data_IF_511849539685
#
_entry.id   IF_511849539685
#
_cell.length_a   1.000
_cell.length_b   1.000
_cell.length_c   1.000
_cell.angle_alpha   90.00
_cell.angle_beta   90.00
_cell.angle_gamma   90.00
#
_symmetry.space_group_name_H-M   'P 1'
#
loop_
_entity.id
_entity.type
_entity.pdbx_description
1 polymer ?
#
# COMPACT_ATOMS: atom_id res chain seq x y z
N UNK A 1 -63.43 -26.29 -3.73
CA UNK A 1 -62.45 -25.30 -2.36
C UNK A 1 -61.75 -25.60 -3.08
N UNK A 2 -61.26 -24.58 -3.35
CA UNK A 2 -59.73 -24.45 -4.63
C UNK A 2 -58.50 -24.30 -3.75
N UNK A 3 -57.90 -24.28 -2.96
CA UNK A 3 -56.18 -24.37 -1.71
C UNK A 3 -55.55 -23.68 -2.85
N UNK A 4 -55.41 -22.54 -2.87
CA UNK A 4 -54.37 -21.71 -3.28
C UNK A 4 -52.85 -21.55 -2.72
N UNK A 5 -52.48 -22.63 -2.90
CA UNK A 5 -50.86 -22.64 -2.62
C UNK A 5 -50.16 -21.67 -2.40
N UNK A 6 -50.06 -20.64 -1.74
CA UNK A 6 -49.11 -19.53 -1.52
C UNK A 6 -47.72 -20.60 -1.56
N UNK A 7 -46.88 -19.84 -2.97
CA UNK A 7 -45.53 -19.84 -3.20
C UNK A 7 -45.24 -19.15 -2.35
N UNK A 8 -44.30 -18.88 -1.28
CA UNK A 8 -43.55 -18.50 -0.62
C UNK A 8 -42.36 -18.14 -1.61
N UNK A 9 -42.64 -17.01 -1.87
CA UNK A 9 -41.20 -16.71 -2.56
C UNK A 9 -39.89 -16.29 -2.04
N UNK A 10 -39.31 -17.81 -2.29
CA UNK A 10 -37.75 -17.56 -1.28
C UNK A 10 -37.06 -16.79 -2.22
N UNK A 11 -36.74 -15.58 -1.20
CA UNK A 11 -35.71 -14.59 -2.14
C UNK A 11 -34.59 -15.41 -2.79
N UNK A 12 -34.06 -15.07 -3.59
CA UNK A 12 -32.73 -15.72 -4.59
C UNK A 12 -31.73 -15.37 -3.90
N UNK A 13 -30.95 -15.87 -3.23
CA UNK A 13 -29.88 -15.85 -2.51
C UNK A 13 -28.82 -16.13 -3.69
N UNK A 14 -28.39 -14.47 -3.64
CA UNK A 14 -27.26 -14.36 -4.88
C UNK A 14 -26.05 -15.07 -4.16
N UNK A 15 -25.57 -16.33 -5.20
CA UNK A 15 -24.87 -16.80 -4.66
C UNK A 15 -23.20 -16.29 -5.05
N UNK A 16 -23.57 -15.22 -5.11
CA UNK A 16 -22.03 -13.86 -5.88
C UNK A 16 -22.12 -12.84 -5.36
N UNK A 17 -21.23 -11.88 -4.72
CA UNK A 17 -20.99 -10.44 -3.85
C UNK A 17 -20.44 -10.34 -4.63
N UNK A 18 -20.28 -8.74 -5.36
CA UNK A 18 -19.23 -7.68 -6.14
C UNK A 18 -19.41 -6.22 -5.87
N UNK A 19 -19.62 -6.21 -4.33
CA UNK A 19 -19.46 -4.59 -3.92
C UNK A 19 -18.04 -4.26 -4.00
N UNK A 20 -17.60 -3.60 -4.77
CA UNK A 20 -16.31 -2.96 -4.78
C UNK A 20 -15.85 -1.54 -3.85
N UNK A 21 -15.01 -1.45 -3.30
CA UNK A 21 -14.08 -0.57 -2.79
C UNK A 21 -14.77 1.15 -3.98
N UNK A 22 -14.15 1.65 -4.92
CA UNK A 22 -14.39 2.42 -5.37
C UNK A 22 -15.55 2.74 -6.54
N UNK A 23 -15.18 1.49 -7.35
CA UNK A 23 -15.93 0.87 -8.64
C UNK A 23 -15.49 -0.11 -9.15
N UNK A 24 -16.63 -0.65 -10.21
CA UNK A 24 -15.80 -2.15 -10.70
C UNK A 24 -14.41 -1.80 -11.30
N UNK A 25 -14.51 -0.78 -12.28
CA UNK A 25 -13.35 -0.65 -13.34
C UNK A 25 -12.17 0.11 -12.26
N UNK A 26 -12.51 0.82 -11.59
CA UNK A 26 -11.20 1.85 -10.76
C UNK A 26 -10.64 0.38 -9.69
N UNK A 27 -11.76 -0.44 -9.03
CA UNK A 27 -11.14 -1.69 -8.62
C UNK A 27 -10.35 -2.59 -9.53
N UNK A 28 -10.84 -2.84 -10.43
CA UNK A 28 -10.06 -4.23 -11.61
C UNK A 28 -9.20 -3.41 -12.10
N UNK A 29 -8.95 -2.41 -12.68
CA UNK A 29 -7.22 -1.75 -12.89
C UNK A 29 -6.61 -1.67 -11.75
N UNK A 30 -6.84 -0.38 -10.85
CA UNK A 30 -6.09 -0.07 -9.80
C UNK A 30 -5.33 -0.96 -8.91
N UNK A 31 -6.72 -1.73 -8.35
CA UNK A 31 -6.53 -2.04 -6.97
C UNK A 31 -6.13 -4.34 -7.43
N UNK A 32 -6.79 -4.48 -8.37
CA UNK A 32 -6.45 -5.27 -8.98
C UNK A 32 -5.43 -5.75 -9.77
N UNK A 33 -5.62 -5.17 -11.13
CA UNK A 33 -4.99 -5.51 -12.51
C UNK A 33 -4.00 -4.29 -12.48
N UNK A 34 -3.35 -3.40 -11.23
CA UNK A 34 -2.08 -3.17 -11.75
C UNK A 34 -1.08 -4.11 -11.11
N UNK A 35 -1.32 -5.22 -10.64
CA UNK A 35 -0.30 -6.27 -10.52
C UNK A 35 0.52 -6.21 -11.90
N UNK A 36 -0.15 -6.56 -13.02
CA UNK A 36 0.57 -6.30 -14.23
C UNK A 36 1.75 -5.32 -14.12
N UNK A 37 1.57 -4.38 -13.48
CA UNK A 37 3.60 -3.72 -13.29
C UNK A 37 4.12 -4.45 -12.42
N UNK A 38 4.14 -5.52 -12.11
CA UNK A 38 5.05 -5.85 -11.10
C UNK A 38 5.86 -6.99 -12.13
N UNK A 39 4.79 -8.22 -13.01
CA UNK A 39 5.00 -8.61 -13.82
C UNK A 39 6.10 -8.33 -14.88
N UNK A 40 4.98 -6.81 -15.31
CA UNK A 40 5.71 -6.04 -16.63
C UNK A 40 7.39 -5.49 -15.83
N UNK A 41 7.67 -5.05 -14.62
CA UNK A 41 8.70 -4.67 -14.26
C UNK A 41 9.72 -5.84 -14.70
N UNK A 42 9.54 -6.96 -13.85
CA UNK A 42 10.34 -7.83 -13.26
C UNK A 42 11.05 -8.66 -14.88
N UNK A 43 9.65 -8.99 -15.54
CA UNK A 43 10.22 -8.80 -17.15
C UNK A 43 10.90 -8.49 -17.80
N UNK A 44 10.97 -7.27 -18.10
CA UNK A 44 11.79 -6.22 -17.84
C UNK A 44 13.63 -6.33 -18.07
N UNK A 45 12.90 -6.73 -16.53
CA UNK A 45 14.87 -6.37 -15.98
C UNK A 45 15.47 -7.72 -16.31
N UNK A 46 14.61 -9.19 -16.27
CA UNK A 46 14.99 -10.01 -16.43
C UNK A 46 15.35 -10.64 -17.99
N UNK A 47 14.81 -9.78 -18.67
CA UNK A 47 14.94 -10.03 -20.27
C UNK A 47 16.38 -8.49 -20.46
N UNK A 48 16.51 -8.00 -19.50
CA UNK A 48 17.69 -7.40 -19.50
C UNK A 48 17.39 -6.16 -20.23
N UNK A 49 16.22 -5.58 -20.21
CA UNK A 49 15.53 -4.49 -21.37
C UNK A 49 15.96 -3.16 -20.44
N UNK A 50 15.83 -3.44 -18.80
CA UNK A 50 15.48 -2.23 -17.89
C UNK A 50 16.70 -2.50 -17.23
N UNK A 51 17.68 -1.66 -17.29
CA UNK A 51 18.97 -1.68 -16.30
C UNK A 51 18.48 -1.10 -14.85
N UNK A 52 19.33 -1.59 -13.90
CA UNK A 52 18.96 -1.51 -12.66
C UNK A 52 18.94 -0.35 -12.15
N UNK A 53 20.03 0.54 -12.46
CA UNK A 53 19.75 1.86 -11.93
C UNK A 53 18.59 3.07 -12.00
N UNK A 54 18.40 2.68 -13.65
CA UNK A 54 17.42 3.52 -14.15
C UNK A 54 16.15 3.07 -13.20
N UNK A 55 16.00 1.60 -13.21
CA UNK A 55 14.59 0.90 -12.83
C UNK A 55 14.29 1.71 -11.36
N UNK A 56 15.48 1.50 -10.80
CA UNK A 56 15.22 2.01 -9.20
C UNK A 56 15.09 3.37 -9.11
N UNK A 57 15.84 4.10 -9.50
CA UNK A 57 15.59 5.76 -9.62
C UNK A 57 14.56 6.13 -10.12
N UNK A 58 13.85 5.47 -10.77
CA UNK A 58 12.60 6.00 -11.95
C UNK A 58 11.23 5.58 -10.68
N UNK A 59 11.63 4.44 -10.86
CA UNK A 59 10.57 3.61 -9.50
C UNK A 59 10.62 4.94 -8.35
N UNK A 60 12.11 5.05 -7.92
CA UNK A 60 11.68 5.69 -6.20
C UNK A 60 11.08 7.01 -6.17
N UNK A 61 11.84 7.49 -7.76
CA UNK A 61 11.42 9.17 -7.56
C UNK A 61 9.66 9.02 -7.91
N UNK A 62 9.30 8.71 -8.91
CA UNK A 62 8.46 9.09 -9.71
C UNK A 62 6.71 8.10 -9.37
N UNK A 63 7.44 7.33 -8.46
CA UNK A 63 6.15 6.45 -7.85
C UNK A 63 5.91 6.19 -6.71
N UNK A 64 7.53 5.53 -5.95
CA UNK A 64 7.43 5.39 -4.48
C UNK A 64 7.56 6.74 -3.18
N UNK A 65 8.30 7.89 -3.88
CA UNK A 65 7.99 8.91 -3.08
C UNK A 65 6.87 9.84 -3.04
N UNK A 66 5.99 9.68 -4.53
CA UNK A 66 4.24 10.00 -4.32
C UNK A 66 4.00 9.34 -3.46
N UNK A 67 3.63 8.68 -3.61
CA UNK A 67 3.04 7.11 -2.75
C UNK A 67 2.89 7.99 -1.18
N UNK A 68 4.37 7.44 -0.29
CA UNK A 68 4.79 8.52 0.62
C UNK A 68 4.22 9.72 0.94
N UNK A 69 4.47 10.37 -0.16
CA UNK A 69 3.68 12.04 -0.21
C UNK A 69 2.07 11.78 0.32
N UNK A 70 1.62 10.82 -0.75
CA UNK A 70 0.02 10.92 -0.51
C UNK A 70 -0.35 10.26 1.17
N UNK A 71 0.35 10.17 2.11
CA UNK A 71 -0.11 10.24 3.56
C UNK A 71 0.44 11.80 4.57
N UNK A 72 1.63 12.15 3.45
CA UNK A 72 1.69 13.77 4.01
C UNK A 72 0.81 14.71 3.13
N UNK A 73 0.19 14.52 2.59
CA UNK A 73 -0.51 15.69 1.83
C UNK A 73 -2.17 15.62 2.51
N UNK A 74 -2.40 14.38 2.81
CA UNK A 74 -3.20 14.05 4.04
C UNK A 74 -3.25 14.15 5.14
N UNK A 75 -2.00 14.24 5.91
CA UNK A 75 -2.03 14.83 7.36
C UNK A 75 -1.12 16.24 7.26
N UNK A 76 -0.27 16.06 7.63
CA UNK A 76 0.82 17.58 7.29
C UNK A 76 0.25 18.55 6.46
N UNK A 77 -0.15 18.56 5.43
CA UNK A 77 -0.67 19.33 4.76
C UNK A 77 -2.08 19.92 4.66
N UNK A 78 -2.70 18.86 5.44
CA UNK A 78 -4.49 18.82 6.03
C UNK A 78 -4.33 19.91 7.22
N UNK A 79 -5.03 20.82 7.19
CA UNK A 79 -5.03 22.30 8.04
C UNK A 79 -5.65 21.16 9.36
N UNK A 80 -7.19 20.81 8.95
CA UNK A 80 -8.13 19.65 9.97
C UNK A 80 -7.45 18.63 10.64
N UNK A 81 -6.37 17.85 9.58
CA UNK A 81 -5.75 16.94 10.10
C UNK A 81 -4.47 17.14 10.94
N UNK A 82 -3.89 18.03 10.62
CA UNK A 82 -2.88 18.60 11.71
C UNK A 82 -3.90 19.20 12.97
N UNK A 83 -4.69 19.71 12.94
CA UNK A 83 -5.14 20.30 13.99
C UNK A 83 -5.72 19.41 14.94
N UNK A 84 -6.13 18.04 14.55
CA UNK A 84 -6.83 16.94 15.32
C UNK A 84 -6.08 16.30 15.97
N UNK A 85 -4.84 15.77 15.00
CA UNK A 85 -3.96 15.08 15.15
C UNK A 85 -1.99 15.63 15.64
N UNK A 86 -2.81 16.82 16.01
CA UNK A 86 -0.98 17.48 16.11
C UNK A 86 0.01 16.66 17.00
N UNK A 87 -0.41 15.84 18.31
CA UNK A 87 0.74 15.16 18.99
C UNK A 87 0.97 13.94 18.36
N UNK A 88 0.37 12.81 17.57
CA UNK A 88 0.40 12.15 16.28
C UNK A 88 1.76 12.59 15.31
N UNK A 89 1.22 13.81 15.05
CA UNK A 89 2.21 13.91 13.79
C UNK A 89 3.32 14.41 14.35
N UNK A 90 3.65 15.12 15.16
CA UNK A 90 4.65 15.86 15.89
C UNK A 90 5.50 14.96 16.45
N UNK A 91 4.70 14.15 17.18
CA UNK A 91 5.90 12.65 17.58
C UNK A 91 5.92 11.60 16.63
N UNK A 92 5.65 11.57 15.28
CA UNK A 92 5.98 11.18 14.43
C UNK A 92 7.51 11.17 13.70
N UNK A 93 7.65 12.81 13.87
CA UNK A 93 8.79 13.52 13.48
C UNK A 93 10.10 12.88 14.16
N UNK A 94 10.23 11.75 15.25
CA UNK A 94 10.79 11.57 15.88
C UNK A 94 11.63 10.47 15.61
N UNK A 95 10.83 9.80 14.38
CA UNK A 95 11.31 8.74 13.11
C UNK A 95 12.86 9.06 12.09
N UNK A 96 13.11 10.50 12.36
CA UNK A 96 13.93 11.03 11.76
C UNK A 96 15.42 11.00 12.21
N UNK A 97 15.39 10.97 13.87
CA UNK A 97 16.34 10.43 14.55
C UNK A 97 16.91 9.07 15.07
N UNK A 98 15.77 8.35 15.01
CA UNK A 98 15.90 6.63 15.26
C UNK A 98 16.80 6.25 14.63
N UNK A 99 16.71 6.11 13.27
CA UNK A 99 18.07 5.85 12.26
C UNK A 99 19.08 6.31 12.43
N UNK A 100 19.48 7.49 12.19
CA UNK A 100 21.00 8.08 12.57
C UNK A 100 21.60 7.52 14.10
N UNK A 101 20.50 7.96 15.13
CA UNK A 101 21.23 7.35 16.42
C UNK A 101 21.46 5.88 16.33
N UNK A 102 21.07 4.69 15.84
CA UNK A 102 20.90 3.43 16.11
C UNK A 102 22.57 3.74 15.14
N UNK A 103 22.57 4.02 13.69
CA UNK A 103 24.16 4.05 13.36
C UNK A 103 25.48 4.83 14.32
N UNK A 104 25.00 5.39 14.74
CA UNK A 104 25.77 6.28 16.08
C UNK A 104 26.35 5.35 16.97
N UNK A 105 25.20 4.47 17.05
CA UNK A 105 25.86 3.49 18.31
C UNK A 105 26.06 2.24 17.95
N UNK A 106 26.42 2.18 16.65
CA UNK A 106 27.30 1.31 15.94
C UNK A 106 25.82 0.13 15.41
N UNK A 107 24.81 -0.10 15.57
CA UNK A 107 23.47 -0.75 15.22
C UNK A 107 23.18 -0.66 13.74
N UNK A 108 23.94 0.06 13.04
CA UNK A 108 23.33 0.12 11.57
C UNK A 108 23.23 -1.33 10.55
N UNK A 109 23.39 -2.31 10.88
CA UNK A 109 23.08 -3.04 10.15
C UNK A 109 21.39 -3.80 10.97
N UNK A 110 21.54 -3.60 11.89
CA UNK A 110 20.40 -3.90 12.73
C UNK A 110 19.22 -2.84 12.39
N UNK A 111 19.76 -2.23 12.17
CA UNK A 111 18.51 -0.61 11.84
C UNK A 111 17.96 -1.09 10.67
N UNK A 112 19.22 -1.19 9.57
CA UNK A 112 18.61 -1.37 8.24
C UNK A 112 17.67 -2.86 7.87
N UNK A 113 18.24 -4.03 8.92
CA UNK A 113 17.07 -5.08 9.04
C UNK A 113 15.64 -5.49 9.26
N UNK A 114 15.91 -4.25 10.56
CA UNK A 114 14.34 -3.67 10.98
C UNK A 114 13.67 -3.08 10.27
N UNK A 115 14.36 -2.17 9.17
CA UNK A 115 13.31 -1.29 8.50
C UNK A 115 12.93 -1.82 7.18
N UNK A 116 13.67 -3.19 6.28
CA UNK A 116 13.44 -3.63 5.60
C UNK A 116 11.96 -4.66 6.16
N UNK A 117 12.36 -5.38 7.32
CA UNK A 117 10.71 -5.86 8.08
C UNK A 117 9.80 -4.88 7.89
N UNK A 118 10.12 -3.75 8.44
CA UNK A 118 8.54 -2.89 8.42
C UNK A 118 7.89 -2.75 7.09
N UNK A 119 9.19 -2.09 6.18
CA UNK A 119 9.31 -2.49 4.23
C UNK A 119 8.23 -2.91 4.50
N UNK A 120 8.82 -4.58 4.54
CA UNK A 120 7.53 -5.97 3.88
C UNK A 120 6.66 -5.82 4.52
N UNK A 121 6.19 -5.77 6.11
CA UNK A 121 4.91 -5.77 7.05
C UNK A 121 3.97 -4.78 6.42
N UNK A 122 4.60 -3.49 6.02
CA UNK A 122 3.31 -2.45 5.80
C UNK A 122 2.88 -3.21 4.21
N UNK A 123 3.72 -3.94 3.45
CA UNK A 123 3.30 -4.09 2.20
C UNK A 123 2.13 -4.83 2.66
N UNK A 124 2.62 -6.31 3.64
CA UNK A 124 1.50 -6.91 3.60
C UNK A 124 0.24 -6.35 4.18
N UNK A 125 0.41 -4.97 5.10
CA UNK A 125 -0.68 -4.92 5.92
C UNK A 125 -1.75 -4.33 5.15
N UNK A 126 -1.04 -3.21 4.11
CA UNK A 126 -1.53 -2.62 2.65
C UNK A 126 -2.87 -3.44 1.97
N UNK A 127 -2.14 -4.76 1.98
CA UNK A 127 -2.68 -6.10 0.72
C UNK A 127 -4.23 -6.79 1.96
N UNK A 128 -3.35 -7.10 3.17
CA UNK A 128 -4.68 -7.17 4.45
C UNK A 128 -5.93 -6.15 4.61
N UNK A 129 -5.61 -4.75 4.02
CA UNK A 129 -6.32 -3.65 4.56
C UNK A 129 -7.36 -3.61 3.76
N UNK A 130 -7.23 -3.40 2.10
CA UNK A 130 -7.79 -4.07 0.67
C UNK A 130 -8.55 -5.43 1.22
N UNK A 131 -8.28 -6.08 1.48
CA UNK A 131 -8.93 -7.21 1.94
C UNK A 131 -9.74 -7.07 2.73
N UNK A 132 -10.01 -6.63 3.93
CA UNK A 132 -10.87 -5.84 4.95
C UNK A 132 -12.08 -5.41 4.44
N UNK A 133 -11.42 -4.06 3.36
CA UNK A 133 -12.40 -3.44 3.25
C UNK A 133 -13.35 -3.80 2.07
N UNK A 134 -13.24 -4.98 1.17
CA UNK A 134 -13.98 -5.57 0.43
C UNK A 134 -14.98 -6.68 1.32
N UNK A 135 -13.99 -7.34 2.47
CA UNK A 135 -14.88 -8.58 3.09
C UNK A 135 -16.22 -7.11 3.80
N UNK A 136 -16.06 -6.01 4.30
CA UNK A 136 -16.99 -5.23 5.04
C UNK A 136 -17.83 -4.72 3.72
N UNK A 137 -17.36 -4.34 2.48
CA UNK A 137 -18.36 -4.13 1.67
C UNK A 137 -19.30 -4.92 1.26
N UNK A 138 -19.01 -6.61 1.28
CA UNK A 138 -20.01 -7.65 0.77
C UNK A 138 -20.30 -8.37 2.02
N UNK A 139 -20.36 -7.87 3.50
CA UNK A 139 -20.60 -8.50 4.36
C UNK A 139 -19.87 -9.74 4.56
N UNK A 140 -18.93 -10.38 4.27
CA UNK A 140 -18.19 -11.87 4.54
C UNK A 140 -17.30 -11.45 5.84
N UNK A 141 -17.74 -11.39 7.18
CA UNK A 141 -17.00 -11.25 8.51
C UNK A 141 -17.34 -12.24 9.45
N UNK A 142 -17.71 -13.27 9.00
CA UNK A 142 -17.55 -14.01 9.48
C UNK A 142 -16.58 -14.51 10.18
N UNK A 143 -16.43 -14.88 11.84
CA UNK A 143 -15.10 -14.53 12.43
C UNK A 143 -14.15 -16.35 11.90
N UNK A 144 -14.49 -17.26 11.36
CA UNK A 144 -14.17 -18.72 10.77
C UNK A 144 -12.99 -18.07 9.61
N UNK A 145 -13.83 -17.10 8.74
CA UNK A 145 -13.68 -16.36 7.28
C UNK A 145 -12.67 -15.38 7.20
N UNK A 146 -12.78 -14.81 9.06
CA UNK A 146 -11.78 -13.63 8.90
C UNK A 146 -10.48 -14.13 9.08
N UNK A 147 -10.38 -15.33 10.48
CA UNK A 147 -9.40 -15.67 10.75
C UNK A 147 -8.48 -16.37 9.25
N UNK A 148 -9.51 -16.94 8.73
CA UNK A 148 -8.83 -18.20 7.59
C UNK A 148 -8.40 -16.98 6.34
N UNK A 149 -8.79 -15.81 6.30
CA UNK A 149 -8.37 -15.01 5.00
C UNK A 149 -7.48 -14.26 5.72
N UNK A 150 -6.89 -13.94 6.90
CA UNK A 150 -6.17 -13.49 7.94
C UNK A 150 -4.64 -13.81 7.76
N UNK A 151 -5.06 -15.71 8.13
CA UNK A 151 -3.79 -16.27 8.38
C UNK A 151 -3.41 -16.61 6.82
N UNK A 152 -3.82 -16.96 6.29
CA UNK A 152 -3.76 -17.35 4.18
C UNK A 152 -2.61 -16.50 4.07
N UNK A 153 -3.11 -15.11 3.84
CA UNK A 153 -2.30 -13.68 3.67
C UNK A 153 -0.88 -13.43 4.22
N UNK A 154 -1.01 -14.14 5.79
CA UNK A 154 0.10 -13.32 6.02
C UNK A 154 1.19 -14.97 5.72
N UNK A 155 0.43 -15.87 6.11
CA UNK A 155 1.93 -17.19 5.56
C UNK A 155 2.37 -16.98 4.29
N UNK A 156 1.01 -16.87 3.26
CA UNK A 156 1.54 -17.32 1.90
C UNK A 156 1.95 -16.07 1.05
N UNK A 157 2.41 -14.80 2.22
CA UNK A 157 3.60 -13.56 1.94
C UNK A 157 4.51 -13.77 2.72
N UNK A 158 4.69 -14.33 3.89
CA UNK A 158 6.05 -14.33 4.49
C UNK A 158 6.90 -15.47 4.09
N UNK A 159 6.20 -16.47 3.35
CA UNK A 159 6.43 -17.63 3.20
C UNK A 159 8.17 -17.48 2.10
N UNK A 160 7.17 -16.87 0.80
CA UNK A 160 8.35 -16.16 0.00
C UNK A 160 9.07 -15.18 0.25
N UNK A 161 9.15 -14.47 1.34
CA UNK A 161 10.30 -13.27 1.45
C UNK A 161 10.76 -14.14 2.67
N UNK A 162 10.77 -15.05 3.15
CA UNK A 162 11.71 -15.76 4.00
C UNK A 162 12.53 -17.00 3.56
N UNK A 163 11.62 -17.36 2.36
CA UNK A 163 12.72 -18.26 1.63
C UNK A 163 13.37 -17.42 0.63
N UNK A 164 13.01 -16.34 0.01
CA UNK A 164 14.38 -15.76 -0.51
C UNK A 164 15.68 -15.37 0.09
N UNK A 165 15.33 -14.87 1.33
CA UNK A 165 16.20 -14.45 2.02
C UNK A 165 17.09 -16.11 2.42
N UNK A 166 16.38 -16.72 2.71
CA UNK A 166 17.13 -17.87 2.87
C UNK A 166 18.27 -18.21 1.91
N UNK A 167 17.58 -18.78 0.90
CA UNK A 167 18.49 -18.65 -0.95
C UNK A 167 19.25 -17.84 -1.65
N UNK A 168 19.24 -16.89 -0.78
CA UNK A 168 19.76 -15.54 -1.69
C UNK A 168 21.16 -15.07 -0.42
N UNK A 169 22.51 -15.39 -0.78
CA UNK A 169 23.49 -15.01 -0.05
C UNK A 169 24.07 -13.47 0.21
N UNK A 170 23.21 -12.71 -0.64
CA UNK A 170 24.00 -11.44 -0.30
C UNK A 170 22.24 -10.86 0.56
N UNK A 171 21.48 -11.56 0.59
CA UNK A 171 19.60 -11.49 1.26
C UNK A 171 20.18 -11.76 2.54
N UNK A 172 20.71 -12.74 3.15
CA UNK A 172 21.58 -13.51 4.04
C UNK A 172 22.34 -13.13 4.65
N UNK A 173 23.46 -12.26 4.33
CA UNK A 173 24.60 -11.80 4.64
C UNK A 173 23.57 -10.10 5.37
N UNK A 174 22.56 -9.79 4.79
CA UNK A 174 22.03 -8.75 5.69
C UNK A 174 20.86 -8.81 6.90
N UNK A 175 20.76 -9.94 7.12
CA UNK A 175 20.34 -10.65 8.45
C UNK A 175 21.19 -10.97 9.80
N UNK A 176 20.92 -10.21 11.10
CA UNK A 176 21.75 -9.84 12.41
C UNK A 176 22.08 -11.80 12.34
N UNK A 177 23.53 -11.90 12.66
CA UNK A 177 24.58 -13.30 12.63
C UNK A 177 23.39 -14.44 14.03
N UNK A 178 22.97 -14.21 14.60
CA UNK A 178 22.28 -14.26 16.01
C UNK A 178 20.85 -15.59 15.40
N UNK A 179 20.37 -14.79 14.05
CA UNK A 179 19.13 -15.11 13.45
C UNK A 179 19.22 -16.00 12.35
N UNK A 180 20.25 -16.44 11.68
CA UNK A 180 20.76 -17.02 10.28
C UNK A 180 20.30 -18.04 10.50
N UNK A 181 20.54 -18.46 11.65
CA UNK A 181 20.39 -20.20 11.42
C UNK A 181 19.27 -20.80 11.55
N UNK A 182 17.86 -19.54 12.12
CA UNK A 182 16.49 -20.31 11.88
C UNK A 182 15.88 -19.83 11.02
N UNK A 183 16.78 -18.93 9.74
CA UNK A 183 16.03 -18.44 8.37
C UNK A 183 15.00 -19.91 7.76
N UNK A 184 15.83 -20.63 7.89
CA UNK A 184 15.78 -21.97 6.69
C UNK A 184 14.65 -22.73 7.78
N UNK A 185 14.53 -22.82 8.83
CA UNK A 185 13.33 -23.64 9.53
C UNK A 185 12.15 -22.95 9.82
N UNK A 186 12.25 -21.91 10.21
CA UNK A 186 11.17 -20.49 9.46
C UNK A 186 10.73 -20.76 8.24
N UNK A 187 11.29 -20.70 6.84
CA UNK A 187 10.93 -21.12 5.77
C UNK A 187 9.96 -21.87 6.02
N UNK A 188 10.65 -23.36 6.36
CA UNK A 188 9.63 -24.50 6.17
C UNK A 188 8.13 -24.19 6.41
N UNK A 189 8.28 -23.87 8.27
CA UNK A 189 6.84 -23.29 9.04
C UNK A 189 5.87 -22.76 8.03
N UNK A 190 6.42 -21.54 7.54
CA UNK A 190 5.52 -20.61 6.81
C UNK A 190 5.43 -21.76 4.84
N UNK A 191 6.17 -22.35 5.01
CA UNK A 191 5.53 -23.32 3.62
C UNK A 191 4.63 -23.94 4.34
N UNK A 192 4.80 -24.74 4.78
CA UNK A 192 3.57 -26.02 5.49
C UNK A 192 2.52 -25.26 5.89
N UNK A 193 2.41 -24.17 6.80
CA UNK A 193 1.61 -23.51 7.05
C UNK A 193 0.57 -22.76 5.87
N UNK A 194 1.70 -22.34 5.18
CA UNK A 194 0.67 -21.75 3.85
C UNK A 194 0.21 -23.10 2.75
N UNK A 195 0.34 -24.14 3.36
CA UNK A 195 -0.23 -24.94 2.72
C UNK A 195 -1.59 -25.99 3.48
N UNK A 196 -1.34 -26.19 4.49
CA UNK A 196 -2.18 -26.27 5.33
C UNK A 196 -3.07 -25.13 5.33
N UNK A 197 -2.89 -23.75 5.45
CA UNK A 197 -4.02 -22.77 5.29
C UNK A 197 -4.96 -22.97 3.86
N UNK A 198 -3.92 -22.73 3.04
CA UNK A 198 -4.69 -22.97 1.54
C UNK A 198 -5.57 -24.17 1.38
N UNK A 199 -5.19 -24.97 1.78
CA UNK A 199 -6.55 -26.34 1.88
C UNK A 199 -7.72 -25.73 2.94
N UNK A 200 -7.33 -25.58 3.82
CA UNK A 200 -8.62 -25.26 4.87
C UNK A 200 -9.09 -24.38 4.48
N UNK A 201 -8.84 -22.62 3.49
CA UNK A 201 -9.50 -22.27 3.13
C UNK A 201 -10.11 -22.58 2.26
N UNK A 202 -9.92 -23.20 0.96
CA UNK A 202 -10.57 -23.83 -0.66
C UNK A 202 -11.39 -24.43 0.57
N UNK A 203 -11.42 -25.18 1.00
CA UNK A 203 -12.46 -26.57 1.65
C UNK A 203 -13.55 -25.40 2.41
N UNK A 204 -13.02 -24.54 2.90
CA UNK A 204 -14.57 -23.81 3.48
C UNK A 204 -15.33 -23.15 2.33
N UNK A 205 -14.44 -22.10 1.01
CA UNK A 205 -14.62 -21.64 0.04
C UNK A 205 -15.65 -22.47 -0.64
N UNK A 206 -15.31 -23.87 -0.88
CA UNK A 206 -16.70 -24.51 -1.74
C UNK A 206 -17.10 -24.70 -0.65
N UNK A 207 -17.34 -25.28 0.76
CA UNK A 207 -18.29 -25.50 1.75
C UNK A 207 -19.46 -24.15 1.65
N UNK A 208 -18.60 -23.01 1.75
CA UNK A 208 -19.57 -22.07 1.78
C UNK A 208 -20.55 -21.66 0.14
N UNK A 209 -19.94 -21.74 -0.45
CA UNK A 209 -20.96 -21.96 -2.58
C UNK A 209 -21.68 -23.17 -2.35
N UNK A 210 -21.07 -24.46 -1.44
CA UNK A 210 -22.46 -25.61 -1.27
C UNK A 210 -23.51 -25.47 -0.75
N UNK A 211 -23.70 -24.25 0.39
CA UNK A 211 -24.33 -24.04 1.21
C UNK A 211 -25.18 -22.93 0.99
N UNK A 212 -25.03 -22.11 -0.45
CA UNK A 212 -25.56 -21.22 -0.76
C UNK A 212 -25.54 -20.02 -0.45
N UNK A 213 -24.08 -19.67 0.34
CA UNK A 213 -23.26 -18.88 1.52
C UNK A 213 -22.80 -17.82 -0.02
N UNK A 214 -22.97 -16.57 0.10
CA UNK A 214 -22.72 -15.42 -0.85
C UNK A 214 -20.78 -15.48 -1.16
N UNK A 215 -20.24 -15.34 -2.10
CA UNK A 215 -19.03 -15.79 -2.39
C UNK A 215 -18.28 -14.21 -2.60
N UNK A 216 -17.38 -13.65 -2.01
CA UNK A 216 -16.94 -12.70 -2.30
C UNK A 216 -15.92 -12.46 -3.66
N UNK A 217 -16.40 -12.24 -4.35
CA UNK A 217 -15.59 -12.04 -5.85
C UNK A 217 -14.44 -11.23 -5.63
N UNK A 218 -14.49 -9.90 -5.32
CA UNK A 218 -13.15 -8.89 -5.13
C UNK A 218 -12.12 -9.42 -4.19
N UNK A 219 -12.46 -10.31 -3.09
CA UNK A 219 -11.39 -10.57 -2.37
C UNK A 219 -10.85 -11.25 -2.92
N UNK A 220 -11.66 -12.54 -3.64
CA UNK A 220 -10.95 -13.70 -4.17
C UNK A 220 -10.00 -12.83 -5.23
N UNK A 221 -10.37 -12.46 -6.22
CA UNK A 221 -9.82 -11.49 -7.30
C UNK A 221 -8.31 -10.52 -6.73
N UNK A 222 -8.37 -10.03 -5.45
CA UNK A 222 -7.35 -9.50 -4.85
C UNK A 222 -6.18 -10.34 -4.66
N UNK A 223 -6.85 -11.86 -3.89
CA UNK A 223 -6.20 -12.70 -3.11
C UNK A 223 -5.10 -13.26 -4.69
N UNK A 224 -6.16 -13.51 -5.40
CA UNK A 224 -4.81 -14.50 -6.56
C UNK A 224 -4.48 -13.57 -7.70
N UNK A 225 -4.57 -12.15 -7.32
CA UNK A 225 -3.23 -11.23 -7.99
C UNK A 225 -2.13 -11.41 -7.21
N UNK A 226 -2.52 -11.15 -5.97
CA UNK A 226 -1.35 -10.53 -5.24
C UNK A 226 -0.46 -11.96 -4.53
N UNK A 227 -1.28 -12.60 -3.94
CA UNK A 227 -0.03 -14.27 -3.75
C UNK A 227 0.65 -14.67 -4.57
N UNK A 228 0.26 -14.70 -6.22
CA UNK A 228 1.05 -15.31 -7.29
C UNK A 228 2.41 -14.17 -7.15
N UNK A 229 1.92 -13.16 -7.33
CA UNK A 229 2.75 -12.30 -7.52
C UNK A 229 3.93 -12.13 -6.66
N UNK A 230 3.24 -12.13 -5.58
CA UNK A 230 4.42 -12.01 -3.92
C UNK A 230 5.52 -13.76 -4.22
N UNK A 231 4.77 -14.31 -4.50
CA UNK A 231 5.79 -15.57 -5.29
C UNK A 231 6.51 -16.07 -6.19
N UNK A 232 6.20 -15.43 -7.52
CA UNK A 232 7.19 -15.22 -8.62
C UNK A 232 8.10 -13.92 -8.39
N UNK A 233 8.13 -13.01 -7.83
CA UNK A 233 8.45 -11.80 -7.90
C UNK A 233 10.11 -12.14 -6.84
N UNK A 234 9.26 -12.81 -5.66
CA UNK A 234 10.34 -13.49 -4.50
C UNK A 234 11.36 -14.46 -4.74
N UNK A 235 10.67 -15.59 -5.68
CA UNK A 235 11.40 -16.72 -5.97
C UNK A 235 12.11 -17.06 -7.02
N UNK A 236 11.94 -16.24 -8.04
CA UNK A 236 12.48 -15.60 -9.48
C UNK A 236 13.95 -15.09 -9.25
N UNK A 237 14.96 -16.36 -10.06
CA UNK A 237 16.18 -15.84 -9.54
C UNK A 237 16.87 -14.12 -10.42
N UNK A 238 17.19 -13.53 -9.89
CA UNK A 238 17.51 -12.26 -10.67
C UNK A 238 18.68 -11.83 -9.81
N UNK A 239 19.19 -11.20 -11.03
CA UNK A 239 21.18 -9.95 -10.40
C UNK A 239 20.87 -9.24 -9.61
N UNK A 240 21.32 -8.65 -8.37
CA UNK A 240 20.86 -7.93 -7.91
C UNK A 240 20.06 -7.70 -6.81
N UNK A 241 19.43 -8.79 -6.78
CA UNK A 241 18.01 -9.34 -6.57
C UNK A 241 17.79 -8.22 -5.32
N UNK A 242 18.17 -8.35 -3.86
CA UNK A 242 17.95 -7.61 -2.80
C UNK A 242 17.21 -6.00 -3.28
N UNK A 243 17.83 -5.30 -4.13
CA UNK A 243 17.47 -4.32 -4.68
C UNK A 243 16.64 -3.96 -5.69
N UNK A 244 17.07 -4.80 -6.79
CA UNK A 244 15.94 -5.29 -7.90
C UNK A 244 14.27 -5.53 -7.25
N UNK A 245 13.99 -6.38 -6.44
CA UNK A 245 12.92 -6.04 -5.78
C UNK A 245 12.20 -5.72 -5.28
N UNK A 246 12.66 -4.66 -4.56
CA UNK A 246 11.81 -3.58 -3.95
C UNK A 246 11.36 -2.67 -4.70
N UNK A 247 11.67 -2.32 -6.15
CA UNK A 247 10.69 -1.55 -6.78
C UNK A 247 9.70 -2.64 -7.82
N UNK A 248 9.89 -3.80 -8.05
CA UNK A 248 9.22 -4.87 -8.96
C UNK A 248 8.02 -5.11 -7.67
N UNK A 249 8.67 -5.40 -6.82
CA UNK A 249 7.35 -5.86 -5.83
C UNK A 249 6.58 -4.94 -5.19
N UNK A 250 7.10 -3.56 -5.23
CA UNK A 250 5.92 -2.59 -4.45
C UNK A 250 5.62 -1.48 -5.19
N UNK A 251 5.97 -1.44 -6.68
CA UNK A 251 5.04 -0.79 -7.77
C UNK A 251 3.29 -1.12 -7.66
N UNK A 252 3.16 -2.14 -7.84
CA UNK A 252 1.61 -2.87 -7.31
C UNK A 252 1.32 -2.24 -6.01
N UNK A 253 1.86 -2.22 -4.87
CA UNK A 253 1.29 -1.50 -3.86
C UNK A 253 0.88 -0.18 -4.23
N UNK A 254 1.86 0.71 -4.28
CA UNK A 254 2.17 2.14 -4.49
C UNK A 254 1.08 2.66 -5.40
N UNK A 255 0.65 1.75 -6.83
CA UNK A 255 -0.30 2.21 -7.55
C UNK A 255 -1.27 2.06 -6.97
N UNK A 256 -1.97 1.17 -6.20
CA UNK A 256 -2.90 0.70 -5.49
C UNK A 256 -3.41 2.00 -4.37
N UNK A 257 -2.08 2.37 -3.67
CA UNK A 257 -2.25 3.52 -2.61
C UNK A 257 -2.69 4.74 -3.41
N UNK A 258 -1.85 5.26 -4.85
CA UNK A 258 -2.02 6.30 -5.53
C UNK A 258 -3.84 6.57 -5.60
N UNK A 259 -4.51 5.11 -6.31
CA UNK A 259 -5.57 5.77 -7.08
C UNK A 259 -6.50 5.48 -5.38
N UNK A 260 -6.40 4.95 -4.71
CA UNK A 260 -7.07 4.74 -3.06
C UNK A 260 -6.76 6.64 -2.52
N UNK A 261 -5.78 7.13 -2.63
CA UNK A 261 -5.50 8.39 -1.93
C UNK A 261 -6.36 9.13 -3.00
N UNK A 262 -6.10 9.26 -4.40
CA UNK A 262 -6.61 9.82 -5.23
C UNK A 262 -8.16 9.90 -4.96
N UNK A 263 -8.60 9.38 -4.85
CA UNK A 263 -10.25 8.90 -4.49
C UNK A 263 -10.58 9.68 -3.31
N UNK A 264 -10.01 8.95 -2.09
CA UNK A 264 -10.24 9.84 -0.95
C UNK A 264 -10.18 11.37 -1.24
N UNK A 265 -8.96 11.59 -1.49
CA UNK A 265 -8.83 13.09 -2.02
C UNK A 265 -9.86 13.90 -2.64
N UNK A 266 -10.63 13.58 -3.39
CA UNK A 266 -11.95 14.16 -3.92
C UNK A 266 -12.89 14.78 -2.65
N UNK A 267 -12.73 14.34 -1.93
CA UNK A 267 -13.49 14.76 -0.62
C UNK A 267 -13.02 16.57 -0.09
N UNK A 268 -12.06 17.01 -0.68
CA UNK A 268 -11.36 18.45 -0.58
C UNK A 268 -11.77 19.31 -1.96
N UNK A 269 -12.57 18.73 -2.87
CA UNK A 269 -13.48 19.27 -3.56
C UNK A 269 -14.54 19.06 -4.23
N UNK A 270 -15.68 18.42 -3.22
CA UNK A 270 -16.65 18.01 -3.37
C UNK A 270 -17.17 19.27 -2.29
N UNK A 271 -16.86 19.57 -1.43
CA UNK A 271 -17.32 20.86 -0.84
C UNK A 271 -17.66 21.89 -1.60
N UNK A 272 -16.68 22.12 -2.10
CA UNK A 272 -16.20 23.58 -2.87
C UNK A 272 -17.54 23.09 -4.32
N UNK A 273 -17.71 22.16 -4.81
CA UNK A 273 -19.15 22.28 -5.53
C UNK A 273 -20.48 22.13 -5.50
N UNK A 274 -20.86 21.55 -4.04
CA UNK A 274 -21.99 21.51 -3.40
C UNK A 274 -22.50 22.72 -3.03
N UNK A 275 -21.85 23.43 -2.33
CA UNK A 275 -21.64 25.28 -1.73
C UNK A 275 -21.71 25.92 -3.05
N UNK A 276 -21.06 25.92 -4.23
CA UNK A 276 -21.36 26.65 -4.99
C UNK A 276 -22.99 26.37 -5.85
N UNK A 277 -23.30 25.21 -5.69
CA UNK A 277 -24.06 24.99 -6.49
C UNK A 277 -26.01 25.35 -5.83
N UNK A 278 -25.54 25.59 -4.16
CA UNK A 278 -26.71 25.80 -3.19
C UNK A 278 -26.71 27.15 -3.40
N UNK A 279 -25.52 28.05 -3.23
CA UNK A 279 -25.06 29.76 -3.67
C UNK A 279 -25.92 29.90 -5.10
N UNK A 280 -25.74 29.28 -6.19
CA UNK A 280 -26.25 29.67 -7.32
C UNK A 280 -27.45 29.58 -7.52
N UNK A 281 -28.49 28.77 -6.88
CA UNK A 281 -29.97 28.63 -7.12
C UNK A 281 -30.01 27.26 -8.20
N UNK A 282 -29.00 26.97 -8.52
CA UNK A 282 -29.21 26.27 -10.11
C UNK A 282 -28.09 24.82 -10.12
N UNK A 283 -29.12 23.69 -11.12
CA UNK A 283 -28.53 22.33 -10.94
C UNK A 283 -26.96 22.68 -11.40
N UNK A 284 -26.09 22.00 -11.30
CA UNK A 284 -24.79 21.92 -11.77
C UNK A 284 -24.92 21.91 -13.22
N UNK A 285 -24.47 23.08 -14.22
CA UNK A 285 -24.35 22.43 -15.99
C UNK A 285 -22.67 22.81 -16.01
N UNK A 286 -22.43 21.97 -16.03
CA UNK A 286 -20.98 21.57 -16.72
C UNK A 286 -20.75 22.80 -18.05
N UNK A 287 -19.65 23.96 -17.29
CA UNK A 287 -19.64 25.33 -18.14
C UNK A 287 -18.22 25.66 -17.88
N UNK A 288 -17.08 25.28 -18.23
CA UNK A 288 -15.82 26.01 -17.77
C UNK A 288 -15.44 26.80 -17.98
N UNK A 289 -14.95 27.55 -16.60
CA UNK A 289 -14.62 29.21 -17.38
C UNK A 289 -13.79 29.28 -15.96
N UNK A 290 -12.40 29.92 -15.85
CA UNK A 290 -11.65 30.20 -15.20
C UNK A 290 -11.73 31.18 -14.49
N UNK A 291 -12.56 31.19 -13.13
CA UNK A 291 -12.61 32.06 -12.16
C UNK A 291 -12.36 31.38 -11.05
N UNK A 292 -11.74 31.83 -9.70
CA UNK A 292 -11.51 31.40 -8.95
C UNK A 292 -13.00 31.60 -7.82
N UNK A 293 -13.79 30.52 -7.97
CA UNK A 293 -15.02 30.32 -7.01
C UNK A 293 -14.84 30.78 -5.33
N UNK A 294 -16.06 31.49 -4.99
CA UNK A 294 -15.84 31.45 -3.41
C UNK A 294 -15.66 30.15 -2.81
N UNK A 295 -16.82 29.30 -3.66
CA UNK A 295 -15.98 28.08 -2.74
C UNK A 295 -14.81 27.49 -2.61
N UNK A 296 -14.17 27.70 -3.77
CA UNK A 296 -12.21 27.37 -3.34
C UNK A 296 -11.67 28.00 -1.97
N UNK A 297 -12.77 29.50 -1.41
CA UNK A 297 -11.59 29.87 -1.34
C UNK A 297 -12.05 29.12 0.21
N UNK A 298 -13.25 28.92 0.71
CA UNK A 298 -14.02 28.33 2.00
C UNK A 298 -13.05 26.84 2.32
N UNK A 299 -12.71 26.18 1.01
CA UNK A 299 -12.82 24.89 0.57
C UNK A 299 -11.05 24.71 0.99
N UNK A 300 -10.22 25.90 0.99
CA UNK A 300 -8.56 26.21 1.06
C UNK A 300 -8.47 26.58 2.56
N UNK A 301 -9.29 27.48 3.11
CA UNK A 301 -9.65 27.71 4.22
C UNK A 301 -9.37 26.76 5.32
N UNK A 302 -10.42 25.72 5.01
CA UNK A 302 -10.40 24.74 6.10
C UNK A 302 -9.72 23.98 5.61
N UNK A 303 -9.07 23.63 4.63
CA UNK A 303 -8.10 22.23 4.72
C UNK A 303 -6.70 22.67 4.03
N UNK A 304 -6.51 23.90 3.61
CA UNK A 304 -5.02 24.62 3.86
C UNK A 304 -4.40 23.93 2.30
N UNK A 305 -2.83 23.82 2.14
CA UNK A 305 -2.31 23.18 1.53
C UNK A 305 -2.70 21.68 0.57
N UNK A 306 -3.55 20.87 1.37
CA UNK A 306 -4.27 19.89 1.05
C UNK A 306 -5.22 19.88 -0.14
N UNK A 307 -6.07 20.70 -0.05
CA UNK A 307 -6.82 21.22 -1.01
C UNK A 307 -6.33 21.58 -2.25
N UNK A 308 -5.04 22.73 -2.47
CA UNK A 308 -4.51 22.88 -3.61
C UNK A 308 -3.36 21.55 -4.22
N UNK A 309 -3.07 21.21 -3.60
CA UNK A 309 -2.66 19.86 -3.94
C UNK A 309 -3.53 18.81 -4.76
N UNK A 310 -4.62 18.55 -4.58
CA UNK A 310 -6.33 17.59 -4.80
C UNK A 310 -6.67 18.26 -5.53
N UNK A 311 -6.43 19.43 -5.95
CA UNK A 311 -7.63 19.66 -6.62
C UNK A 311 -7.65 19.81 -8.31
N UNK A 312 -5.95 19.40 -9.05
CA UNK A 312 -6.10 18.81 -10.08
C UNK A 312 -5.19 17.31 -9.86
N UNK A 313 -5.06 16.35 -10.70
CA UNK A 313 -4.37 15.04 -10.94
C UNK A 313 -2.70 16.03 -11.23
N UNK A 314 -2.54 16.61 -12.30
CA UNK A 314 -1.84 17.12 -12.29
C UNK A 314 -0.61 17.87 -11.11
N UNK A 315 -1.59 18.35 -10.63
CA UNK A 315 -0.43 19.34 -9.02
C UNK A 315 -0.56 18.25 -8.12
N UNK A 316 -1.20 16.99 -7.93
CA UNK A 316 -0.96 15.86 -6.93
C UNK A 316 0.37 14.98 -7.95
N UNK A 317 0.63 14.99 -8.45
CA UNK A 317 1.20 14.54 -9.64
C UNK A 317 2.88 15.00 -9.26
N UNK A 318 2.83 16.40 -9.76
CA UNK A 318 3.46 17.65 -9.50
C UNK A 318 4.38 17.03 -8.11
N UNK A 319 3.85 17.92 -6.92
CA UNK A 319 4.17 17.73 -5.77
C UNK A 319 4.57 16.69 -5.20
N UNK A 320 3.98 15.60 -5.56
CA UNK A 320 4.61 13.95 -5.69
C UNK A 320 5.97 13.93 -6.37
N UNK A 321 6.14 14.28 -7.11
CA UNK A 321 7.59 13.93 -7.46
C UNK A 321 8.55 14.68 -6.99
N UNK A 322 8.04 16.46 -6.93
CA UNK A 322 9.08 17.50 -6.44
C UNK A 322 9.69 16.90 -5.08
N UNK A 323 8.46 16.28 -3.76
CA UNK A 323 8.68 15.72 -2.68
C UNK A 323 9.75 14.12 -3.29
N UNK A 324 9.58 13.32 -4.19
CA UNK A 324 10.35 12.23 -4.63
C UNK A 324 11.86 12.97 -4.98
N UNK A 325 11.97 13.85 -5.79
CA UNK A 325 13.32 14.49 -5.95
C UNK A 325 14.26 14.89 -4.75
N UNK A 326 13.43 15.58 -3.63
CA UNK A 326 13.52 15.75 -2.40
C UNK A 326 14.29 14.96 -1.37
N UNK A 327 13.62 13.89 -1.59
CA UNK A 327 13.26 12.23 -0.79
C UNK A 327 14.55 11.50 -1.24
N UNK A 328 14.22 10.94 -2.65
CA UNK A 328 14.36 9.84 -3.22
C UNK A 328 16.09 10.19 -3.61
N UNK A 329 15.79 11.74 -4.29
CA UNK A 329 17.05 12.15 -5.20
C UNK A 329 18.47 11.70 -4.41
N UNK A 330 18.83 12.39 -3.38
CA UNK A 330 19.48 12.72 -2.22
C UNK A 330 20.00 10.95 -1.78
N UNK A 331 18.63 10.37 -1.30
CA UNK A 331 19.39 8.71 -1.43
C UNK A 331 19.68 7.63 -2.15
N UNK A 332 19.29 8.00 -3.81
CA UNK A 332 19.68 7.83 -4.78
C UNK A 332 21.06 8.29 -5.13
N UNK A 333 21.31 9.09 -4.51
CA UNK A 333 22.56 9.78 -5.02
C UNK A 333 24.25 9.19 -4.09
N UNK A 334 23.46 9.32 -2.94
CA UNK A 334 24.05 8.62 -1.94
C UNK A 334 24.56 6.88 -2.13
N UNK A 335 23.42 6.17 -2.38
CA UNK A 335 23.86 5.23 -2.68
C UNK A 335 24.70 4.68 -4.08
N UNK A 336 24.35 5.43 -5.21
CA UNK A 336 25.18 5.41 -6.39
C UNK A 336 27.07 5.95 -6.17
N UNK A 337 26.85 7.00 -5.05
CA UNK A 337 28.22 7.09 -4.53
C UNK A 337 28.80 5.87 -4.56
N UNK A 338 28.82 5.52 -3.25
CA UNK A 338 28.89 4.01 -2.68
C UNK A 338 29.18 3.09 -3.18
N UNK A 339 28.48 2.59 -4.71
CA UNK A 339 28.50 1.66 -5.43
C UNK A 339 30.09 2.14 -6.51
N UNK A 340 29.77 3.34 -6.83
CA UNK A 340 31.20 3.68 -7.61
C UNK A 340 32.31 3.64 -6.63
N UNK A 341 32.48 4.13 -5.43
CA UNK A 341 33.08 4.07 -4.49
C UNK A 341 34.18 2.84 -4.21
N UNK A 342 33.59 1.85 -4.75
CA UNK A 342 33.93 0.40 -4.46
C UNK A 342 33.33 -0.27 -2.99
N UNK A 343 32.47 0.65 -2.34
CA UNK A 343 32.26 0.57 -0.68
C UNK A 343 31.20 -0.71 -0.68
N UNK A 344 30.75 -1.17 -2.08
CA UNK A 344 29.82 -2.57 -1.93
C UNK A 344 28.47 -2.78 -0.85
N UNK A 345 28.90 -3.45 -0.20
CA UNK A 345 27.57 -3.77 0.75
C UNK A 345 27.82 -2.83 1.84
N UNK A 346 29.06 -2.27 2.44
CA UNK A 346 29.19 -1.76 3.21
C UNK A 346 29.60 -0.36 3.17
N UNK A 347 28.39 0.59 2.97
CA UNK A 347 28.76 1.83 2.99
C UNK A 347 28.81 2.67 3.70
N UNK A 348 29.69 3.83 3.27
CA UNK A 348 30.81 4.90 3.96
C UNK A 348 29.65 5.02 5.56
N UNK A 349 30.63 5.16 6.17
CA UNK A 349 29.27 5.83 7.52
C UNK A 349 28.66 7.16 7.51
N UNK A 350 29.41 8.17 6.68
CA UNK A 350 28.52 9.49 6.58
C UNK A 350 27.10 8.82 5.61
N UNK A 351 27.57 7.89 4.63
CA UNK A 351 26.09 7.25 3.82
C UNK A 351 25.04 6.70 4.57
N UNK A 352 25.71 6.19 5.56
CA UNK A 352 24.70 5.58 6.38
C UNK A 352 24.04 6.15 7.41
N UNK A 353 24.32 7.30 7.76
CA UNK A 353 24.12 8.11 8.53
C UNK A 353 22.78 8.95 7.73
N UNK A 354 23.56 9.36 6.32
CA UNK A 354 22.30 9.86 5.49
C UNK A 354 21.38 9.05 4.97
N UNK A 355 21.16 7.84 4.91
CA UNK A 355 20.26 7.09 4.23
C UNK A 355 19.36 6.84 5.62
N UNK A 356 20.06 6.21 6.43
CA UNK A 356 18.97 5.90 7.78
C UNK A 356 18.38 7.18 8.56
N UNK A 357 18.88 8.77 8.07
CA UNK A 357 17.80 9.71 8.62
C UNK A 357 17.02 9.55 6.94
N UNK A 358 17.07 9.10 6.02
CA UNK A 358 16.02 9.41 4.98
C UNK A 358 14.69 8.36 4.90
N UNK A 359 15.14 7.69 5.95
CA UNK A 359 14.29 6.37 6.30
C UNK A 359 13.23 6.79 7.03
N UNK A 360 13.37 8.00 7.45
CA UNK A 360 12.66 8.63 8.75
C UNK A 360 11.12 8.99 7.77
N UNK A 361 11.37 9.36 6.60
CA UNK A 361 10.03 9.78 5.60
C UNK A 361 9.09 8.26 5.54
N UNK A 362 10.00 7.06 4.86
CA UNK A 362 9.26 6.14 4.88
C UNK A 362 8.58 5.62 6.54
N UNK A 363 9.55 5.73 7.51
CA UNK A 363 8.80 4.92 8.87
C UNK A 363 7.43 6.33 9.26
N UNK A 364 7.52 7.65 8.93
CA UNK A 364 6.29 8.37 9.33
C UNK A 364 5.11 7.69 8.43
N UNK A 365 5.37 7.37 7.06
CA UNK A 365 4.19 7.41 6.27
C UNK A 365 3.96 5.74 6.62
N UNK A 366 4.49 4.60 6.97
CA UNK A 366 4.24 3.51 7.72
C UNK A 366 3.29 3.89 9.35
N UNK A 367 3.60 4.24 10.28
CA UNK A 367 3.01 4.63 11.13
C UNK A 367 1.85 5.43 11.09
N UNK A 368 1.98 6.07 10.26
CA UNK A 368 0.55 7.17 10.09
C UNK A 368 -0.61 6.31 9.71
N UNK A 369 -0.12 5.61 8.05
CA UNK A 369 -1.17 5.02 7.73
C UNK A 369 -1.96 3.92 8.27
N UNK A 370 -1.16 3.03 9.73
CA UNK A 370 -1.32 2.29 10.61
C UNK A 370 -2.66 2.96 11.67
N UNK A 371 -2.80 4.46 11.11
CA UNK A 371 -3.72 5.56 12.05
C UNK A 371 -4.55 6.06 11.62
N UNK A 372 -4.55 6.69 10.30
CA UNK A 372 -5.12 7.33 9.57
C UNK A 372 -5.92 6.38 8.44
N UNK A 373 -6.20 4.92 8.44
CA UNK A 373 -7.15 4.32 7.42
C UNK A 373 -7.68 3.64 8.61
N UNK A 374 -8.32 3.96 9.37
CA UNK A 374 -9.00 3.37 10.36
C UNK A 374 -10.45 3.15 10.25
N UNK A 375 -11.09 2.90 9.30
CA UNK A 375 -13.04 2.94 9.46
C UNK A 375 -13.81 3.31 10.43
N UNK A 376 -13.23 1.76 11.70
CA UNK A 376 -14.18 2.05 12.89
C UNK A 376 -13.93 3.34 13.82
N UNK A 377 -12.64 3.91 13.54
CA UNK A 377 -12.82 4.76 14.52
C UNK A 377 -12.37 6.59 13.83
N UNK A 378 -12.87 6.57 12.77
CA UNK A 378 -12.46 7.84 11.38
C UNK A 378 -13.95 7.50 10.72
N UNK A 379 -15.57 8.12 10.84
CA UNK A 379 -16.04 8.18 10.29
C UNK A 379 -16.11 8.79 9.06
N UNK A 380 -15.04 9.74 8.67
CA UNK A 380 -15.00 10.51 7.65
C UNK A 380 -14.30 9.66 6.92
N UNK A 381 -13.38 8.24 7.01
CA UNK A 381 -12.89 7.73 6.48
C UNK A 381 -13.95 6.87 5.66
N UNK A 382 -14.75 6.10 6.38
CA UNK A 382 -15.56 5.20 5.79
C UNK A 382 -17.08 6.21 5.08
N UNK A 383 -16.96 7.67 5.43
CA UNK A 383 -18.02 8.26 4.56
C UNK A 383 -17.21 8.74 3.25
N UNK A 384 -16.00 8.88 3.15
CA UNK A 384 -15.30 8.75 2.03
C UNK A 384 -14.79 7.89 0.81
N UNK A 385 -15.05 6.55 1.97
CA UNK A 385 -14.56 4.92 0.83
C UNK A 385 -16.23 4.78 0.98
N UNK A 386 -17.15 5.54 1.00
CA UNK A 386 -18.70 4.72 0.68
C UNK A 386 -19.22 3.76 1.63
N UNK A 387 -18.30 3.07 2.98
CA UNK A 387 -18.56 2.07 4.09
C UNK A 387 -19.28 2.74 4.97
#
# INVERSE_FOLDING_TARGET
VATSVNIIDRPQVRAISARWIISARDDLVWLIGSVASSYMLLALYVGEVLPLVPMVAAWAILIDAPHVFGTFSRTYFDRTERQNRKRLLWGSLLFFAVGPLMVLAGLALVFFFLAALWAYYHLVKQHYGFMVLYKKKNNDLAPVDNALDRLLLLFAFNYPFVAFIARDPEAMKRVPSALQSGVNGLALILLAGTIVLAIAWAGRQIQRGLTGQPLNVPKYLLLAAAIPMHWVVLLTPMPHKPIAIVAILTIYHNLQYHRLIWFHNKKYTRHSFANAAIAAGTPPALTGTAGVSPASSESAEKYGAAELISRRLLFYIAFGVIFGLLYQGPRQLLGYMSLKNGDGLSPSFATQLGISFLWGYAFIHYYLDSKIWRVRRDPSVGKALNM
#
